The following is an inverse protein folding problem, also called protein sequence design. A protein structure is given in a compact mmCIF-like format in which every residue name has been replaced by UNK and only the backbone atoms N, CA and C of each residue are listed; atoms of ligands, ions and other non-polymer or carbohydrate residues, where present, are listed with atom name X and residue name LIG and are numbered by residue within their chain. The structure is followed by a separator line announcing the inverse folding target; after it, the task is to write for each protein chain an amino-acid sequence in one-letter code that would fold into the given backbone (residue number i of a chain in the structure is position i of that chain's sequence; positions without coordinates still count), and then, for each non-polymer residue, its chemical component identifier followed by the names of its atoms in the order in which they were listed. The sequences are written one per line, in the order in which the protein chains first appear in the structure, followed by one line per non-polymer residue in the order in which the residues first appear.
data_IF_142723279193
#
_entry.id   IF_142723279193
#
_cell.length_a   1.000
_cell.length_b   1.000
_cell.length_c   1.000
_cell.angle_alpha   90.00
_cell.angle_beta   90.00
_cell.angle_gamma   90.00
#
_symmetry.space_group_name_H-M   'P 1'
#
loop_
_entity.id
_entity.type
_entity.pdbx_description
1 polymer ?
#
# COMPACT_ATOMS: atom_id res chain seq x y z
N UNK A 1 11.65 2.30 12.94
CA UNK A 1 11.94 1.08 12.66
C UNK A 1 12.71 0.72 11.73
N UNK A 2 13.93 0.89 11.81
CA UNK A 2 15.04 0.80 10.98
C UNK A 2 14.67 -0.60 10.49
N UNK A 3 15.27 -0.41 8.93
CA UNK A 3 15.51 -1.72 7.69
C UNK A 3 14.09 -2.40 7.08
N UNK A 4 13.62 -1.90 5.66
CA UNK A 4 13.12 -2.72 4.97
C UNK A 4 12.89 -1.50 4.15
N UNK A 5 14.06 -1.01 3.61
CA UNK A 5 13.95 0.06 2.43
C UNK A 5 14.88 -1.39 1.26
N UNK A 6 13.66 -1.71 0.23
CA UNK A 6 14.45 -2.82 -1.00
C UNK A 6 15.05 -1.86 -2.01
N UNK A 7 16.33 -2.12 -2.36
CA UNK A 7 16.96 -1.45 -3.50
C UNK A 7 15.95 -2.01 -4.91
N UNK A 8 16.02 -0.85 -5.52
CA UNK A 8 15.44 -0.70 -7.28
C UNK A 8 15.55 -2.04 -7.90
N UNK A 9 16.45 -2.28 -7.47
CA UNK A 9 17.09 -3.77 -8.19
C UNK A 9 16.21 -4.87 -7.53
N UNK A 10 15.97 -4.49 -6.64
CA UNK A 10 15.22 -5.41 -5.87
C UNK A 10 13.21 -5.54 -5.89
N UNK A 11 13.14 -4.22 -6.24
CA UNK A 11 11.63 -4.10 -7.14
C UNK A 11 11.45 -4.14 -8.02
N UNK A 12 12.49 -4.38 -9.03
CA UNK A 12 12.27 -4.59 -10.56
C UNK A 12 11.95 -6.05 -10.39
N UNK A 13 12.43 -6.86 -9.64
CA UNK A 13 11.90 -8.26 -9.34
C UNK A 13 10.02 -8.79 -9.32
N UNK A 14 9.58 -7.60 -9.36
CA UNK A 14 8.21 -7.60 -8.96
C UNK A 14 7.24 -7.72 -10.50
N UNK A 15 6.75 -8.93 -10.43
CA UNK A 15 5.99 -8.78 -11.97
C UNK A 15 4.65 -8.95 -12.27
N UNK A 16 3.68 -8.72 -10.97
CA UNK A 16 2.38 -9.04 -10.40
C UNK A 16 1.94 -7.28 -10.75
N UNK A 17 1.09 -7.22 -10.96
CA UNK A 17 0.07 -5.89 -10.59
C UNK A 17 -0.20 -5.63 -9.20
N UNK A 18 0.42 -4.05 -8.34
CA UNK A 18 0.16 -3.88 -6.42
C UNK A 18 -0.44 -3.34 -6.39
N UNK A 19 -1.34 -3.48 -5.99
CA UNK A 19 -2.19 -2.41 -5.16
C UNK A 19 -1.89 -2.11 -3.85
N UNK A 20 -1.51 -1.10 -3.54
CA UNK A 20 -0.83 -0.51 -1.85
C UNK A 20 -1.93 0.23 -1.36
N UNK A 21 -2.29 -0.17 -0.25
CA UNK A 21 -2.96 0.47 0.63
C UNK A 21 -2.66 1.46 1.84
N UNK A 22 -2.63 2.50 2.14
CA UNK A 22 -2.06 3.42 3.16
C UNK A 22 -3.45 3.59 3.82
N UNK A 23 -3.34 3.49 5.17
CA UNK A 23 -4.23 4.10 6.65
C UNK A 23 -4.10 5.15 7.25
N UNK A 24 -5.19 5.92 6.95
CA UNK A 24 -4.76 7.54 7.13
C UNK A 24 -4.30 7.63 8.71
N UNK A 25 -4.18 7.29 9.54
CA UNK A 25 -4.06 7.14 11.08
C UNK A 25 -3.11 5.96 11.50
N UNK A 26 -2.67 5.71 10.68
CA UNK A 26 -1.35 4.32 10.78
C UNK A 26 -0.41 5.19 11.23
N UNK A 27 0.13 4.91 12.50
CA UNK A 27 1.67 5.60 12.84
C UNK A 27 2.62 4.22 12.59
N UNK A 28 2.41 3.39 12.52
CA UNK A 28 3.59 2.04 12.58
C UNK A 28 3.76 2.31 10.85
N UNK A 29 2.92 2.47 10.05
CA UNK A 29 3.44 2.25 8.63
C UNK A 29 2.58 3.78 8.23
N UNK A 30 3.10 4.94 8.15
CA UNK A 30 2.72 6.15 7.27
C UNK A 30 2.40 6.12 6.15
N UNK A 31 1.23 6.73 5.83
CA UNK A 31 0.35 6.01 4.67
C UNK A 31 0.90 6.97 3.60
N UNK A 32 1.52 8.17 3.65
CA UNK A 32 2.65 8.46 2.95
C UNK A 32 3.85 7.98 2.64
N UNK A 33 4.51 6.87 3.26
CA UNK A 33 5.57 6.57 2.79
C UNK A 33 5.00 5.14 2.14
N UNK A 34 3.98 4.53 2.60
CA UNK A 34 3.32 3.45 1.57
C UNK A 34 2.59 4.02 -0.14
N UNK A 35 2.34 5.35 -0.01
CA UNK A 35 2.30 6.39 -1.18
C UNK A 35 3.49 5.94 -1.83
N UNK A 36 4.75 6.62 -0.98
CA UNK A 36 5.99 6.57 -1.80
C UNK A 36 6.61 5.42 -2.53
N UNK A 37 6.15 4.28 -2.17
CA UNK A 37 6.72 3.20 -2.59
C UNK A 37 6.04 3.01 -3.57
N UNK A 38 4.45 3.38 -3.39
CA UNK A 38 3.41 2.85 -4.93
C UNK A 38 4.47 3.96 -5.97
N UNK A 39 4.47 5.11 -5.70
CA UNK A 39 5.06 5.79 -6.74
C UNK A 39 6.73 5.47 -7.67
N UNK A 40 7.59 4.85 -6.43
CA UNK A 40 8.75 3.56 -7.05
C UNK A 40 8.59 3.36 -7.98
N UNK A 41 7.56 2.47 -7.65
CA UNK A 41 6.87 1.04 -8.08
C UNK A 41 7.00 1.21 -9.49
N UNK A 42 5.70 2.36 -9.59
CA UNK A 42 5.50 3.21 -11.05
C UNK A 42 6.34 3.90 -11.87
N UNK A 43 7.34 4.32 -11.31
CA UNK A 43 8.79 4.77 -11.84
C UNK A 43 9.92 3.96 -12.48
N UNK A 44 9.62 2.40 -11.82
CA UNK A 44 10.71 1.28 -12.32
C UNK A 44 9.61 0.86 -13.21
N UNK A 45 8.32 1.13 -13.82
CA UNK A 45 7.61 0.54 -14.81
C UNK A 45 6.51 -0.67 -15.01
N UNK A 46 6.44 -0.98 -12.74
CA UNK A 46 5.82 -1.69 -12.45
C UNK A 46 4.44 -1.25 -12.74
N UNK A 47 3.08 -1.99 -12.83
CA UNK A 47 1.94 -1.60 -12.78
C UNK A 47 1.92 -1.61 -10.83
N UNK A 48 1.76 -0.38 -10.41
CA UNK A 48 1.31 -0.17 -9.37
C UNK A 48 0.30 1.05 -9.06
N UNK A 49 -0.79 1.19 -8.34
CA UNK A 49 -2.23 2.06 -7.26
C UNK A 49 -2.01 1.97 -6.10
N UNK A 50 -1.91 3.27 -5.73
CA UNK A 50 -1.92 3.66 -4.22
C UNK A 50 -4.11 3.62 -3.93
N UNK A 51 -4.28 3.42 -3.30
CA UNK A 51 -5.51 4.06 -2.56
C UNK A 51 -5.25 4.10 -0.47
N UNK A 52 -6.14 4.76 -0.15
CA UNK A 52 -6.39 5.04 0.84
C UNK A 52 -7.54 5.04 1.78
N UNK A 53 -7.34 4.40 2.79
CA UNK A 53 -7.76 4.00 4.09
C UNK A 53 -8.34 4.75 4.65
N UNK A 54 -9.27 5.52 5.24
CA UNK A 54 -10.18 6.26 5.92
C UNK A 54 -10.84 5.72 7.45
N UNK A 55 -10.04 5.76 8.17
CA UNK A 55 -10.28 5.23 9.49
C UNK A 55 -9.89 5.52 10.45
N UNK A 56 -10.42 5.45 11.93
CA UNK A 56 -10.03 6.32 13.06
C UNK A 56 -9.26 4.79 14.23
N UNK A 57 -9.38 3.49 13.38
CA UNK A 57 -8.56 1.97 14.63
C UNK A 57 -7.27 2.12 13.61
N UNK A 58 -6.66 3.31 12.89
CA UNK A 58 -5.25 3.36 13.03
C UNK A 58 -4.69 2.30 12.02
N UNK A 59 -3.38 1.47 12.40
CA UNK A 59 -3.21 0.45 11.87
C UNK A 59 -4.00 -0.50 11.22
N UNK A 60 -4.97 -0.88 12.72
CA UNK A 60 -5.50 -2.03 12.72
C UNK A 60 -6.95 -2.17 12.00
N UNK A 61 -6.96 -0.71 11.37
CA UNK A 61 -8.62 -0.07 10.42
C UNK A 61 -8.57 -1.64 9.52
N UNK A 62 -7.86 -2.31 8.78
CA UNK A 62 -7.63 -3.19 7.52
C UNK A 62 -8.38 -4.27 8.34
N UNK A 63 -8.36 -4.47 9.45
CA UNK A 63 -9.27 -5.47 10.57
C UNK A 63 -10.81 -5.46 10.81
N UNK A 64 -10.78 -4.22 11.64
CA UNK A 64 -11.68 -3.69 12.31
C UNK A 64 -13.00 -2.82 11.31
N UNK A 65 -12.54 -2.52 10.18
CA UNK A 65 -13.29 -1.69 9.23
C UNK A 65 -13.37 -2.30 7.74
N UNK A 66 -13.37 -3.63 8.08
CA UNK A 66 -13.32 -4.67 6.87
C UNK A 66 -14.43 -4.15 5.19
N UNK A 67 -15.17 -3.87 6.29
CA UNK A 67 -16.25 -2.79 4.90
C UNK A 67 -15.71 -1.85 3.95
N UNK A 68 -14.47 -1.40 4.39
CA UNK A 68 -14.08 0.42 4.07
C UNK A 68 -13.25 -0.56 2.81
N UNK A 69 -12.44 -1.58 3.41
CA UNK A 69 -11.18 -2.30 2.57
C UNK A 69 -11.98 -3.04 1.48
N UNK A 70 -13.07 -3.88 1.42
CA UNK A 70 -13.52 -4.87 0.35
C UNK A 70 -13.83 -4.29 -0.62
N UNK A 71 -14.05 -3.05 -1.39
CA UNK A 71 -14.08 -2.43 -2.24
C UNK A 71 -12.84 -2.41 -3.35
N UNK A 72 -12.00 -2.19 -2.14
CA UNK A 72 -10.57 -1.96 -2.57
C UNK A 72 -10.12 -3.24 -3.21
N UNK A 73 -10.25 -4.39 -2.25
CA UNK A 73 -10.00 -6.21 -2.33
C UNK A 73 -10.23 -6.10 -3.86
N UNK A 74 -11.85 -5.67 -4.10
CA UNK A 74 -12.28 -6.29 -5.61
C UNK A 74 -11.87 -5.53 -6.06
N UNK A 75 -11.44 -4.52 -6.32
CA UNK A 75 -10.42 -4.03 -7.26
C UNK A 75 -9.54 -4.35 -8.16
N UNK A 76 -8.85 -5.24 -6.65
CA UNK A 76 -7.37 -5.79 -6.76
C UNK A 76 -7.71 -7.00 -7.52
N UNK A 77 -8.71 -7.87 -7.78
CA UNK A 77 -9.18 -8.85 -8.43
C UNK A 77 -9.78 -8.91 -9.91
N UNK A 78 -9.83 -7.79 -10.22
CA UNK A 78 -10.25 -7.78 -11.45
C UNK A 78 -8.73 -7.00 -12.52
#
# INVERSE_FOLDING_TARGET
METYDPTDDDLRRITARCRLIGIGHDWLFPPEDVQELSRRLSSLGIDASYEKLETNHGHDGFLADTHLMEPMMLRALE
#
